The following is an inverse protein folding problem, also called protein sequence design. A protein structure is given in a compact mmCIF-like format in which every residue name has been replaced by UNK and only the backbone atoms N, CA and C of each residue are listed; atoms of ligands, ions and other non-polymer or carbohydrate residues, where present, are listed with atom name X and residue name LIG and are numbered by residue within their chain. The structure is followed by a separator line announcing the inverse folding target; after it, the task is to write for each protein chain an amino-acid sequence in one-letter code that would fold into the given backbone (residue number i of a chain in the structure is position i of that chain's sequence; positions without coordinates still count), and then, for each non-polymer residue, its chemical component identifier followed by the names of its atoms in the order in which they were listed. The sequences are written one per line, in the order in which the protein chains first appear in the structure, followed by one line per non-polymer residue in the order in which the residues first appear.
data_IF_904823698651
#
_entry.id   IF_904823698651
#
_cell.length_a   1.000
_cell.length_b   1.000
_cell.length_c   1.000
_cell.angle_alpha   90.00
_cell.angle_beta   90.00
_cell.angle_gamma   90.00
#
_symmetry.space_group_name_H-M   'P 1'
#
loop_
_entity.id
_entity.type
_entity.pdbx_description
1 polymer ?
#
# COMPACT_ATOMS: atom_id res chain seq x y z
N UNK A 1 16.11 39.40 88.17
CA UNK A 1 15.34 39.61 89.63
C UNK A 1 14.40 38.57 89.70
N UNK A 2 13.79 37.87 91.22
CA UNK A 2 13.07 37.63 90.97
C UNK A 2 11.76 38.01 91.41
N UNK A 3 10.81 38.24 91.21
CA UNK A 3 9.27 38.62 91.15
C UNK A 3 8.74 37.56 92.22
N UNK A 4 8.11 38.05 93.58
CA UNK A 4 7.83 37.79 94.77
C UNK A 4 6.29 37.26 94.42
N UNK A 5 5.94 36.69 94.59
CA UNK A 5 4.09 36.73 94.15
C UNK A 5 3.25 37.48 95.11
N UNK A 6 2.60 38.86 94.40
CA UNK A 6 2.15 39.65 95.33
C UNK A 6 0.53 39.77 94.98
N UNK A 7 -0.04 39.74 96.14
CA UNK A 7 -1.80 39.24 96.03
C UNK A 7 -2.21 40.86 96.02
N UNK A 8 -3.39 41.14 94.80
CA UNK A 8 -4.09 42.31 94.97
C UNK A 8 -4.70 42.68 96.00
N UNK A 9 -5.29 41.54 97.00
CA UNK A 9 -6.12 41.58 97.97
C UNK A 9 -5.03 41.32 99.48
N UNK A 10 -5.58 41.80 100.04
CA UNK A 10 -4.71 41.36 101.51
C UNK A 10 -5.24 40.01 101.91
N UNK A 11 -4.49 39.05 102.27
CA UNK A 11 -4.64 37.94 102.49
C UNK A 11 -3.77 37.21 103.34
N UNK A 12 -4.83 36.28 104.06
CA UNK A 12 -4.00 35.47 105.33
C UNK A 12 -2.88 34.61 105.26
N UNK A 13 -2.70 33.98 104.01
CA UNK A 13 -1.52 32.85 103.34
C UNK A 13 -1.46 33.15 101.94
N UNK A 14 0.17 34.07 101.88
CA UNK A 14 -0.02 34.04 100.14
C UNK A 14 0.48 32.73 99.88
N UNK A 15 1.15 31.83 100.14
CA UNK A 15 1.24 30.72 99.32
C UNK A 15 -0.17 30.38 98.73
N UNK A 16 -1.05 29.93 99.92
CA UNK A 16 -2.54 29.10 99.20
C UNK A 16 -2.74 30.15 98.22
N UNK A 17 -2.93 31.83 98.78
CA UNK A 17 -3.55 32.55 97.39
C UNK A 17 -3.00 32.27 96.06
N UNK A 18 -1.54 32.22 95.92
CA UNK A 18 -0.44 31.95 94.42
C UNK A 18 -1.29 30.82 94.49
N UNK A 19 -1.16 29.75 94.47
CA UNK A 19 -1.69 28.07 94.68
C UNK A 19 -2.96 28.47 93.65
N UNK A 20 -4.00 29.12 94.22
CA UNK A 20 -5.22 29.05 93.98
C UNK A 20 -5.13 30.03 92.75
N UNK A 21 -5.02 31.13 92.59
CA UNK A 21 -4.63 31.79 91.75
C UNK A 21 -4.17 31.71 90.46
N UNK A 22 -3.00 30.45 90.16
CA UNK A 22 -2.35 29.52 89.41
C UNK A 22 -2.96 29.02 88.88
N UNK A 23 -3.75 28.28 89.79
CA UNK A 23 -5.17 26.67 89.36
C UNK A 23 -6.10 27.63 88.68
N UNK A 24 -6.84 28.59 89.10
CA UNK A 24 -8.05 29.78 88.30
C UNK A 24 -7.61 30.21 86.91
N UNK A 25 -6.08 30.59 87.09
CA UNK A 25 -5.19 31.01 85.42
C UNK A 25 -5.45 29.70 84.50
N UNK A 26 -4.82 28.62 84.69
CA UNK A 26 -4.65 27.01 84.21
C UNK A 26 -6.20 27.16 84.01
N UNK A 27 -7.29 27.01 84.75
CA UNK A 27 -8.45 26.41 84.44
C UNK A 27 -8.86 27.28 83.12
N UNK A 28 -8.38 28.50 83.69
CA UNK A 28 -9.07 29.72 82.43
C UNK A 28 -8.41 29.61 81.44
N UNK A 29 -7.45 29.36 80.92
CA UNK A 29 -6.79 29.03 79.92
C UNK A 29 -6.49 27.71 79.33
N UNK A 30 -7.32 26.53 79.97
CA UNK A 30 -7.76 25.70 79.01
C UNK A 30 -8.98 26.00 78.76
N UNK A 31 -9.70 26.83 79.55
CA UNK A 31 -11.36 26.95 79.13
C UNK A 31 -11.34 27.67 77.47
N UNK A 32 -9.97 28.60 77.89
CA UNK A 32 -9.91 29.68 76.52
C UNK A 32 -9.35 28.53 75.12
N UNK A 33 -8.47 27.24 75.75
CA UNK A 33 -7.52 26.64 74.42
C UNK A 33 -8.74 26.15 73.89
N UNK A 34 -9.49 25.55 74.85
CA UNK A 34 -10.75 24.78 74.19
C UNK A 34 -12.15 25.11 73.73
N UNK A 35 -12.48 26.18 73.86
CA UNK A 35 -13.44 27.06 72.90
C UNK A 35 -12.98 26.86 72.07
N UNK A 36 -14.19 26.45 70.86
CA UNK A 36 -14.26 26.52 69.33
C UNK A 36 -14.47 27.91 69.18
N UNK A 37 -13.97 28.48 67.98
CA UNK A 37 -14.52 29.43 67.20
C UNK A 37 -15.92 29.48 66.75
N UNK A 38 -16.48 30.70 67.03
CA UNK A 38 -18.05 31.01 66.54
C UNK A 38 -18.08 31.34 65.07
N UNK A 39 -17.23 31.38 63.95
CA UNK A 39 -17.02 30.90 62.98
C UNK A 39 -15.89 30.23 62.06
N UNK A 40 -16.59 29.84 61.29
CA UNK A 40 -15.79 28.52 60.47
C UNK A 40 -14.99 29.36 59.68
N UNK A 41 -13.40 29.30 59.22
CA UNK A 41 -12.84 30.22 58.26
C UNK A 41 -12.38 29.02 57.74
N UNK A 42 -12.50 27.93 57.89
CA UNK A 42 -11.40 26.43 56.67
C UNK A 42 -11.80 27.06 55.39
N UNK A 43 -10.87 26.70 54.39
CA UNK A 43 -11.55 26.88 53.07
C UNK A 43 -12.38 26.35 52.59
N UNK A 44 -13.00 25.88 51.78
CA UNK A 44 -13.42 24.87 51.15
C UNK A 44 -12.73 23.88 50.62
N UNK A 45 -13.25 22.63 50.97
CA UNK A 45 -12.68 21.24 50.41
C UNK A 45 -12.51 21.54 48.64
N UNK A 46 -11.49 20.95 47.92
CA UNK A 46 -11.24 20.69 46.91
C UNK A 46 -11.99 19.51 46.68
N UNK A 47 -13.42 19.83 45.84
CA UNK A 47 -13.31 18.41 45.24
C UNK A 47 -12.63 17.31 44.54
N UNK A 48 -12.78 16.06 44.74
CA UNK A 48 -11.59 15.27 43.97
C UNK A 48 -11.38 15.04 42.44
N UNK A 49 -13.03 15.30 42.02
CA UNK A 49 -13.12 15.43 40.30
C UNK A 49 -12.40 16.60 39.98
N UNK A 50 -11.88 17.76 40.46
CA UNK A 50 -11.05 18.68 40.15
C UNK A 50 -9.54 18.32 40.37
N UNK A 51 -9.38 17.53 41.67
CA UNK A 51 -7.61 17.25 41.71
C UNK A 51 -7.42 16.19 40.58
N UNK A 52 -8.39 15.56 39.86
CA UNK A 52 -8.47 14.08 39.18
C UNK A 52 -9.01 14.35 37.98
N UNK A 53 -8.70 14.89 37.11
CA UNK A 53 -9.37 15.20 35.78
C UNK A 53 -10.08 14.07 35.09
N UNK A 54 -10.96 13.83 36.10
CA UNK A 54 -11.76 12.51 35.27
C UNK A 54 -12.45 12.67 34.22
N UNK A 55 -12.63 13.72 33.60
CA UNK A 55 -14.04 14.00 32.62
C UNK A 55 -12.97 13.51 30.93
N UNK A 56 -11.72 13.18 31.50
CA UNK A 56 -11.15 12.87 29.77
C UNK A 56 -10.29 11.79 30.17
N UNK A 57 -11.00 10.14 30.02
CA UNK A 57 -10.35 9.17 30.39
C UNK A 57 -8.94 9.16 29.49
N UNK A 58 -7.70 9.40 29.66
CA UNK A 58 -6.68 8.98 28.70
C UNK A 58 -6.63 7.37 28.62
N UNK A 59 -7.15 6.55 29.18
CA UNK A 59 -7.18 5.14 28.56
C UNK A 59 -7.79 4.58 27.00
N UNK A 60 -8.73 5.26 26.57
CA UNK A 60 -8.84 4.67 25.34
C UNK A 60 -7.86 5.43 24.43
N UNK A 61 -6.75 6.54 24.28
CA UNK A 61 -5.86 6.91 23.58
C UNK A 61 -4.35 5.87 24.16
N UNK A 62 -4.25 5.53 25.66
CA UNK A 62 -3.04 5.19 25.91
C UNK A 62 -3.36 3.41 24.72
N UNK A 63 -4.65 3.03 25.50
CA UNK A 63 -4.65 1.58 24.42
C UNK A 63 -4.36 1.25 23.34
N UNK A 64 -4.67 2.61 22.75
CA UNK A 64 -4.47 2.89 21.22
C UNK A 64 -3.01 2.97 20.87
N UNK A 65 -2.05 3.64 21.64
CA UNK A 65 -0.75 3.89 21.04
C UNK A 65 -0.31 2.20 22.18
N UNK A 66 -0.35 1.71 22.91
CA UNK A 66 0.00 0.57 23.24
C UNK A 66 -0.12 -0.29 22.61
N UNK A 67 -1.12 -0.62 21.83
CA UNK A 67 -1.49 -1.62 20.60
C UNK A 67 -0.31 -1.74 19.89
N UNK A 68 -0.43 -0.21 19.12
CA UNK A 68 0.58 0.00 18.06
C UNK A 68 2.34 0.31 18.31
N UNK A 69 2.44 0.61 19.41
CA UNK A 69 3.60 0.11 19.88
C UNK A 69 4.09 -1.50 19.79
N UNK A 70 3.31 -2.19 20.72
CA UNK A 70 3.06 -3.47 20.43
C UNK A 70 3.41 -3.97 18.87
N UNK A 71 2.40 -3.61 18.51
CA UNK A 71 2.43 -4.23 16.89
C UNK A 71 4.25 -3.52 16.21
N UNK A 72 4.43 -2.20 16.09
CA UNK A 72 5.94 -1.76 15.97
C UNK A 72 6.59 -3.01 16.23
N UNK A 73 7.02 -2.99 17.76
CA UNK A 73 7.84 -3.67 18.32
C UNK A 73 7.89 -5.17 17.70
N UNK A 74 6.46 -5.74 17.10
CA UNK A 74 6.89 -6.97 17.06
C UNK A 74 7.18 -6.97 15.14
N UNK A 75 7.14 -5.90 14.52
CA UNK A 75 7.32 -5.77 13.27
C UNK A 75 9.62 -5.33 13.35
N UNK A 76 9.40 -5.02 13.93
CA UNK A 76 11.15 -4.34 14.61
C UNK A 76 11.58 -5.77 14.64
N UNK A 77 11.13 -6.49 15.57
CA UNK A 77 11.33 -7.79 15.72
C UNK A 77 11.70 -8.81 14.75
N UNK A 78 10.55 -8.87 13.96
CA UNK A 78 10.99 -9.78 12.76
C UNK A 78 12.30 -8.98 11.57
N UNK A 79 12.14 -7.78 11.49
CA UNK A 79 13.21 -7.20 10.78
C UNK A 79 14.30 -8.17 11.11
N UNK A 80 14.69 -7.20 12.35
CA UNK A 80 15.79 -7.70 13.50
C UNK A 80 16.01 -9.27 13.14
N UNK A 81 15.49 -10.01 13.53
CA UNK A 81 15.83 -11.54 13.49
C UNK A 81 15.70 -12.14 11.58
N UNK A 82 15.28 -11.52 10.57
CA UNK A 82 15.17 -11.92 9.23
C UNK A 82 16.51 -11.43 9.21
N UNK A 83 17.14 -12.51 8.21
CA UNK A 83 18.84 -12.36 7.55
C UNK A 83 18.86 -11.73 6.23
N UNK A 84 18.24 -10.31 6.56
CA UNK A 84 17.77 -9.20 5.53
C UNK A 84 17.75 -9.45 3.85
N UNK A 85 16.94 -10.91 3.64
CA UNK A 85 16.16 -11.70 2.62
C UNK A 85 15.29 -10.60 1.74
N UNK A 86 15.89 -9.48 1.23
CA UNK A 86 14.97 -8.14 0.84
C UNK A 86 14.59 -9.20 -0.41
N UNK A 87 13.53 -10.19 -0.69
CA UNK A 87 13.03 -10.01 -2.48
C UNK A 87 12.66 -9.10 -3.24
N UNK A 88 14.13 -8.71 -4.06
CA UNK A 88 13.89 -7.47 -5.00
C UNK A 88 13.10 -8.45 -5.94
N UNK A 89 12.12 -8.88 -5.89
CA UNK A 89 11.29 -9.90 -7.17
C UNK A 89 9.92 -9.14 -6.70
N UNK A 90 9.98 -7.81 -7.43
CA UNK A 90 8.73 -6.81 -7.04
C UNK A 90 7.84 -7.40 -8.66
N UNK A 91 7.15 -8.31 -7.75
CA UNK A 91 5.60 -8.73 -8.51
C UNK A 91 5.00 -7.63 -9.25
N UNK A 92 5.27 -6.43 -10.02
CA UNK A 92 4.60 -5.98 -10.32
C UNK A 92 3.61 -6.66 -12.00
N UNK A 93 2.47 -6.40 -11.65
CA UNK A 93 1.71 -6.99 -13.17
C UNK A 93 1.79 -6.12 -13.82
N UNK A 94 2.47 -5.83 -15.02
CA UNK A 94 2.30 -5.15 -16.05
C UNK A 94 1.08 -4.94 -16.62
N UNK A 95 0.84 -4.33 -16.23
CA UNK A 95 -1.31 -3.46 -16.70
C UNK A 95 -0.58 -2.59 -17.54
N UNK A 96 -0.80 -3.07 -19.19
CA UNK A 96 -1.31 -2.23 -20.46
C UNK A 96 -2.30 -1.57 -19.93
N UNK A 97 -2.27 -0.08 -20.07
CA UNK A 97 -3.52 0.44 -20.24
C UNK A 97 -4.58 -0.02 -21.56
N UNK A 98 -3.99 -0.39 -22.34
CA UNK A 98 -5.00 -1.28 -23.49
C UNK A 98 -5.04 -2.62 -23.72
N UNK A 99 -4.95 -3.43 -22.30
CA UNK A 99 -5.26 -4.55 -21.88
C UNK A 99 -6.53 -4.94 -22.35
N UNK A 100 -7.58 -4.30 -21.83
CA UNK A 100 -9.13 -4.76 -22.20
C UNK A 100 -9.17 -4.77 -23.61
N UNK A 101 -8.97 -3.82 -24.06
CA UNK A 101 -9.00 -3.43 -25.90
C UNK A 101 -8.28 -4.52 -26.79
N UNK A 102 -7.24 -4.87 -26.01
CA UNK A 102 -6.61 -5.77 -26.78
C UNK A 102 -7.27 -7.06 -26.96
N UNK A 103 -8.33 -7.42 -25.50
CA UNK A 103 -8.33 -8.73 -25.29
C UNK A 103 -9.84 -8.82 -26.29
N UNK A 104 -10.71 -7.35 -26.44
CA UNK A 104 -11.92 -7.88 -27.34
C UNK A 104 -11.40 -7.89 -28.63
N UNK A 105 -10.61 -6.94 -29.18
CA UNK A 105 -9.95 -7.15 -30.29
C UNK A 105 -9.75 -8.80 -30.73
N UNK A 106 -9.05 -9.85 -29.82
CA UNK A 106 -8.79 -10.64 -29.94
C UNK A 106 -9.97 -11.57 -30.24
N UNK A 107 -11.00 -11.71 -29.16
CA UNK A 107 -11.80 -12.05 -29.18
C UNK A 107 -12.70 -12.00 -30.99
N UNK A 108 -12.92 -10.54 -31.03
CA UNK A 108 -13.63 -10.70 -32.30
C UNK A 108 -12.84 -11.10 -33.60
N UNK A 109 -11.72 -10.75 -33.64
CA UNK A 109 -10.90 -11.85 -34.62
C UNK A 109 -11.01 -13.23 -34.87
N UNK A 110 -10.74 -14.25 -33.61
CA UNK A 110 -10.93 -14.90 -32.98
C UNK A 110 -12.35 -15.50 -33.51
N UNK A 111 -13.52 -14.93 -33.89
CA UNK A 111 -14.69 -15.43 -34.26
C UNK A 111 -14.68 -14.88 -35.94
N UNK A 112 -14.06 -14.20 -36.00
CA UNK A 112 -14.42 -13.97 -37.66
C UNK A 112 -13.83 -15.09 -38.37
N UNK A 113 -12.27 -15.56 -37.74
CA UNK A 113 -10.87 -16.24 -38.35
C UNK A 113 -12.06 -17.74 -37.83
N UNK A 114 -13.00 -18.28 -36.94
CA UNK A 114 -13.51 -19.07 -37.02
C UNK A 114 -14.77 -19.27 -37.71
N UNK A 115 -15.46 -18.19 -38.03
CA UNK A 115 -16.38 -17.69 -39.39
C UNK A 115 -15.71 -18.18 -41.03
N UNK A 116 -14.96 -17.74 -41.04
CA UNK A 116 -13.74 -18.22 -42.21
C UNK A 116 -13.57 -19.23 -42.11
N UNK A 117 -13.20 -19.90 -41.51
CA UNK A 117 -12.68 -21.56 -41.46
C UNK A 117 -13.68 -22.18 -41.64
N UNK A 118 -14.78 -22.20 -40.75
CA UNK A 118 -15.70 -22.72 -41.20
C UNK A 118 -16.50 -22.86 -42.73
N UNK A 119 -16.36 -21.64 -43.04
CA UNK A 119 -17.00 -21.50 -44.90
C UNK A 119 -15.60 -22.32 -45.32
N UNK A 120 -14.44 -22.16 -45.60
CA UNK A 120 -13.82 -22.88 -45.90
C UNK A 120 -14.18 -24.59 -45.88
N UNK A 121 -14.03 -24.75 -44.39
CA UNK A 121 -14.05 -26.66 -44.29
C UNK A 121 -15.32 -26.48 -45.26
N UNK A 122 -16.65 -25.94 -45.52
CA UNK A 122 -17.85 -26.40 -46.04
C UNK A 122 -18.16 -26.68 -47.06
N UNK A 123 -16.79 -25.58 -47.89
CA UNK A 123 -16.64 -25.71 -49.25
C UNK A 123 -15.80 -26.61 -49.74
N UNK A 124 -16.45 -27.78 -50.69
CA UNK A 124 -15.83 -28.15 -51.22
C UNK A 124 -15.18 -28.11 -52.33
N UNK A 125 -14.15 -28.72 -52.92
CA UNK A 125 -12.77 -28.14 -53.68
C UNK A 125 -13.93 -28.43 -54.95
N UNK A 126 -14.21 -27.76 -55.87
CA UNK A 126 -14.56 -27.58 -57.21
C UNK A 126 -14.04 -27.45 -58.04
N UNK A 127 -12.25 -28.78 -58.33
CA UNK A 127 -11.22 -28.63 -58.60
C UNK A 127 -11.75 -28.44 -60.48
N UNK A 128 -12.50 -27.47 -60.74
CA UNK A 128 -12.71 -27.99 -62.60
C UNK A 128 -11.72 -27.44 -63.77
N UNK A 129 -10.52 -28.07 -63.65
CA UNK A 129 -9.61 -28.08 -64.18
C UNK A 129 -9.88 -27.62 -66.09
N UNK A 130 -10.82 -28.48 -66.52
CA UNK A 130 -11.43 -27.65 -67.81
C UNK A 130 -11.84 -26.06 -68.04
N UNK A 131 -12.49 -26.05 -66.64
CA UNK A 131 -13.15 -24.44 -67.16
C UNK A 131 -11.96 -23.50 -66.83
N UNK A 132 -10.50 -23.96 -65.92
CA UNK A 132 -9.75 -22.79 -65.66
C UNK A 132 -9.06 -22.47 -67.19
N UNK A 133 -8.49 -23.76 -67.38
CA UNK A 133 -8.04 -24.22 -69.01
C UNK A 133 -8.86 -23.02 -69.60
N UNK A 134 -9.97 -23.07 -69.65
CA UNK A 134 -10.80 -21.97 -70.91
C UNK A 134 -11.02 -20.71 -70.36
N UNK A 135 -10.81 -20.50 -69.56
CA UNK A 135 -10.46 -19.22 -68.60
C UNK A 135 -9.16 -18.50 -68.84
N UNK A 136 -7.37 -19.32 -68.44
CA UNK A 136 -6.99 -18.88 -68.64
C UNK A 136 -6.53 -18.22 -70.05
N UNK A 137 -6.98 -19.27 -71.32
CA UNK A 137 -6.73 -19.03 -72.60
C UNK A 137 -7.78 -17.84 -73.06
N UNK A 138 -9.05 -17.90 -72.45
CA UNK A 138 -9.97 -16.43 -73.02
C UNK A 138 -9.46 -15.25 -72.18
N UNK A 139 -8.37 -15.65 -71.32
CA UNK A 139 -7.61 -13.74 -70.03
C UNK A 139 -6.20 -14.20 -71.18
N UNK A 140 -5.63 -15.17 -71.43
CA UNK A 140 -4.39 -14.89 -72.44
C UNK A 140 -4.92 -13.96 -74.24
N UNK A 141 -5.93 -14.71 -74.58
CA UNK A 141 -6.51 -13.87 -75.99
C UNK A 141 -6.68 -12.30 -75.49
N UNK A 142 -7.77 -11.72 -74.45
CA UNK A 142 -7.61 -10.78 -74.42
C UNK A 142 -6.50 -9.85 -73.93
N UNK A 143 -5.42 -10.40 -73.39
CA UNK A 143 -4.32 -10.10 -73.10
C UNK A 143 -3.25 -10.07 -74.18
N UNK A 144 -3.32 -10.44 -74.85
CA UNK A 144 -2.72 -10.67 -76.16
C UNK A 144 -3.85 -8.75 -77.52
N UNK A 145 -4.73 -9.35 -77.08
CA UNK A 145 -5.94 -8.48 -78.43
C UNK A 145 -5.34 -6.70 -77.55
N UNK A 146 -5.26 -6.95 -76.28
CA UNK A 146 -4.79 -5.41 -75.71
C UNK A 146 -3.81 -4.72 -75.64
N UNK A 147 -2.37 -5.72 -76.09
CA UNK A 147 -1.24 -5.74 -75.64
C UNK A 147 -0.98 -4.87 -77.25
N UNK A 148 -0.63 -3.60 -77.14
CA UNK A 148 0.36 -2.83 -77.95
C UNK A 148 1.51 -3.27 -78.28
N UNK A 149 1.98 -3.92 -77.63
CA UNK A 149 3.21 -5.09 -78.12
C UNK A 149 3.81 -6.23 -78.33
N UNK A 150 3.56 -6.96 -79.07
CA UNK A 150 4.16 -8.43 -79.80
C UNK A 150 4.30 -8.83 -78.17
N UNK A 151 4.14 -9.92 -78.09
CA UNK A 151 4.62 -10.51 -77.06
C UNK A 151 6.27 -11.58 -77.22
N UNK A 152 6.80 -11.13 -77.36
CA UNK A 152 8.23 -11.67 -76.96
C UNK A 152 8.26 -13.17 -76.90
N UNK A 153 8.40 -14.02 -77.74
CA UNK A 153 8.55 -15.51 -77.28
C UNK A 153 9.43 -15.75 -76.31
N UNK A 154 9.01 -16.23 -74.88
CA UNK A 154 9.76 -16.43 -74.01
C UNK A 154 11.22 -17.06 -74.11
N UNK A 155 11.29 -16.82 -75.33
CA UNK A 155 12.93 -17.88 -75.43
C UNK A 155 14.45 -16.97 -75.42
N UNK A 156 14.14 -15.75 -75.81
CA UNK A 156 15.59 -14.91 -75.81
C UNK A 156 15.73 -14.49 -74.30
N UNK A 157 16.13 -14.86 -73.16
CA UNK A 157 16.85 -14.68 -72.44
C UNK A 157 18.04 -13.44 -72.78
N UNK A 158 17.92 -12.51 -72.67
CA UNK A 158 19.02 -11.68 -72.89
C UNK A 158 20.06 -12.00 -72.03
N UNK A 159 21.05 -12.83 -72.68
CA UNK A 159 22.10 -12.88 -71.47
C UNK A 159 22.78 -11.15 -71.74
N UNK A 160 22.63 -10.57 -70.20
CA UNK A 160 22.97 -9.45 -69.26
C UNK A 160 24.51 -10.15 -69.11
N UNK A 161 25.39 -10.11 -69.81
CA UNK A 161 26.84 -9.95 -69.10
C UNK A 161 27.00 -9.05 -67.75
N UNK A 162 26.82 -9.40 -66.49
CA UNK A 162 27.38 -8.13 -65.34
C UNK A 162 28.66 -8.82 -65.58
N UNK A 163 29.37 -7.60 -65.24
CA UNK A 163 30.92 -7.21 -65.54
C UNK A 163 31.09 -8.01 -64.10
N UNK A 164 31.91 -8.35 -63.50
CA UNK A 164 32.45 -9.31 -62.34
C UNK A 164 33.48 -8.46 -61.77
N UNK A 165 32.52 -7.84 -60.78
CA UNK A 165 32.94 -7.40 -59.43
C UNK A 165 33.17 -8.31 -58.97
N UNK A 166 34.21 -8.26 -58.17
CA UNK A 166 35.65 -9.27 -57.44
C UNK A 166 34.28 -9.99 -56.42
N UNK A 167 34.42 -10.84 -55.78
CA UNK A 167 34.23 -11.68 -54.91
C UNK A 167 34.32 -11.58 -54.14
N UNK A 168 33.44 -10.97 -52.93
CA UNK A 168 33.66 -10.81 -51.46
C UNK A 168 32.59 -12.04 -51.10
N UNK A 169 32.81 -13.25 -50.26
CA UNK A 169 32.08 -14.24 -49.71
C UNK A 169 31.52 -13.74 -48.57
N UNK A 170 30.59 -13.89 -48.00
CA UNK A 170 30.19 -14.43 -46.38
C UNK A 170 29.62 -15.91 -46.55
N UNK A 171 30.19 -16.21 -45.66
CA UNK A 171 29.95 -17.22 -45.07
C UNK A 171 28.31 -18.16 -44.84
N UNK A 172 27.83 -19.19 -45.43
CA UNK A 172 26.97 -20.11 -45.26
C UNK A 172 26.93 -20.74 -43.84
N UNK A 173 26.27 -20.05 -42.33
CA UNK A 173 25.89 -20.60 -41.60
C UNK A 173 24.77 -21.38 -41.86
N UNK A 174 24.80 -22.63 -41.51
CA UNK A 174 23.58 -24.23 -41.87
C UNK A 174 23.51 -24.19 -40.61
N UNK A 175 22.56 -23.28 -39.74
CA UNK A 175 21.58 -23.54 -38.71
C UNK A 175 20.57 -24.77 -38.87
N UNK A 176 20.47 -25.99 -38.53
CA UNK A 176 19.52 -27.19 -39.00
C UNK A 176 18.60 -26.97 -37.80
N UNK A 177 17.62 -26.47 -37.83
CA UNK A 177 16.11 -26.52 -37.27
C UNK A 177 15.72 -27.73 -37.08
N UNK A 178 15.92 -29.21 -36.18
CA UNK A 178 15.31 -29.75 -35.89
C UNK A 178 13.81 -29.98 -35.06
N UNK A 179 13.09 -30.02 -35.71
CA UNK A 179 11.70 -30.16 -34.88
C UNK A 179 11.39 -31.64 -34.04
N UNK A 180 11.52 -31.45 -32.76
CA UNK A 180 10.86 -32.42 -32.02
C UNK A 180 9.54 -32.79 -32.10
N UNK A 181 9.50 -34.30 -32.22
CA UNK A 181 8.17 -35.11 -32.63
C UNK A 181 7.63 -34.86 -30.92
N UNK A 182 6.37 -34.43 -30.58
CA UNK A 182 5.73 -34.61 -29.45
C UNK A 182 5.54 -36.10 -29.12
N UNK A 183 5.71 -36.66 -27.71
CA UNK A 183 5.10 -37.63 -27.48
C UNK A 183 3.73 -37.22 -26.93
#
# INVERSE_FOLDING_TARGET
MHRSYQPLKPVTNRYLQQRWDLNQYEHHRRKVSSTLPVVDNKGMRTPAHIQLKLKKLPDDRQSIIDRDNRLLASKLANIVCSEGLVDHWNQYSLKSLNGDKRREELLLVGHQNLAIHRRITSCQSDYRRQIWWDDWERTQRRRDDISQHPRELAGKQRKVKFAATTTEKPGTQKNSSKCPQRS
#
